data_IF_404025407080
#
_entry.id   IF_404025407080
#
_cell.length_a   1.000
_cell.length_b   1.000
_cell.length_c   1.000
_cell.angle_alpha   90.00
_cell.angle_beta   90.00
_cell.angle_gamma   90.00
#
_symmetry.space_group_name_H-M   'P 1'
#
loop_
_entity.id
_entity.type
_entity.pdbx_description
1 polymer ?
#
# COMPACT_ATOMS: atom_id res chain seq x y z
N UNK A 1 6.27 -16.22 -9.77
CA UNK A 1 6.80 -14.70 -10.04
C UNK A 1 5.55 -14.17 -10.99
N UNK A 2 5.35 -14.71 -11.97
CA UNK A 2 4.32 -13.72 -13.09
C UNK A 2 2.88 -12.94 -12.18
N UNK A 3 2.43 -13.82 -10.87
CA UNK A 3 1.33 -13.45 -10.71
C UNK A 3 1.75 -12.24 -9.19
N UNK A 4 3.30 -11.94 -8.42
CA UNK A 4 3.32 -11.06 -7.53
C UNK A 4 3.27 -9.55 -8.20
N UNK A 5 4.04 -9.68 -9.94
CA UNK A 5 3.93 -8.51 -10.26
C UNK A 5 2.30 -7.96 -10.75
N UNK A 6 1.17 -8.67 -11.15
CA UNK A 6 -0.13 -8.66 -11.69
C UNK A 6 -0.87 -8.04 -10.34
N UNK A 7 -0.78 -8.87 -9.12
CA UNK A 7 -1.82 -8.57 -7.97
C UNK A 7 -1.49 -7.16 -7.59
N UNK A 8 -0.60 -6.31 -8.25
CA UNK A 8 -0.13 -4.88 -7.41
C UNK A 8 -1.47 -3.70 -8.20
N UNK A 9 -2.51 -4.28 -9.00
CA UNK A 9 -3.57 -3.33 -10.00
C UNK A 9 -4.44 -3.29 -9.86
N UNK A 10 -5.48 -3.86 -8.47
CA UNK A 10 -6.44 -4.07 -8.42
C UNK A 10 -7.06 -3.55 -7.56
N UNK A 11 -7.09 -2.51 -7.14
CA UNK A 11 -7.74 -2.06 -5.66
C UNK A 11 -9.07 -2.55 -6.06
N UNK A 12 -10.01 -3.35 -4.95
CA UNK A 12 -11.25 -3.10 -5.13
C UNK A 12 -12.20 -4.65 -5.42
N UNK A 13 -10.44 -5.23 -5.88
CA UNK A 13 -11.01 -6.94 -6.17
C UNK A 13 -12.19 -7.94 -5.28
N UNK A 14 -11.37 -7.45 -4.15
CA UNK A 14 -12.13 -7.99 -2.74
C UNK A 14 -13.50 -7.61 -2.90
N UNK A 15 -13.57 -6.35 -3.01
CA UNK A 15 -15.53 -6.10 -2.90
C UNK A 15 -16.03 -6.91 -3.82
N UNK A 16 -15.51 -7.00 -5.67
CA UNK A 16 -15.96 -7.77 -6.76
C UNK A 16 -16.34 -8.98 -6.40
N UNK A 17 -15.71 -9.67 -5.68
CA UNK A 17 -15.71 -11.35 -4.78
C UNK A 17 -16.78 -11.29 -3.99
N UNK A 18 -16.50 -10.50 -3.10
CA UNK A 18 -17.63 -9.94 -2.08
C UNK A 18 -18.85 -10.07 -2.63
N UNK A 19 -19.42 -8.75 -3.46
CA UNK A 19 -20.37 -8.66 -4.03
C UNK A 19 -21.15 -9.99 -4.91
N UNK A 20 -20.31 -10.75 -5.72
CA UNK A 20 -20.54 -11.66 -6.47
C UNK A 20 -21.07 -13.03 -5.76
N UNK A 21 -20.31 -12.87 -4.59
CA UNK A 21 -20.90 -14.21 -3.54
C UNK A 21 -22.35 -13.67 -2.89
N UNK A 22 -22.42 -12.39 -2.09
CA UNK A 22 -23.58 -11.66 -1.78
C UNK A 22 -24.90 -11.92 -2.78
N UNK A 23 -24.60 -12.00 -3.88
CA UNK A 23 -25.34 -12.21 -5.03
C UNK A 23 -26.19 -14.12 -5.33
N UNK A 24 -25.36 -14.22 -4.38
CA UNK A 24 -26.16 -15.73 -4.36
C UNK A 24 -26.56 -15.71 -3.13
N UNK A 25 -26.71 -14.71 -1.65
CA UNK A 25 -27.79 -14.82 -0.90
C UNK A 25 -28.55 -13.55 -0.93
N UNK A 26 -29.72 -13.56 -1.38
CA UNK A 26 -30.76 -12.62 -2.07
C UNK A 26 -31.30 -11.70 -0.94
N UNK A 27 -31.09 -12.21 0.53
CA UNK A 27 -31.55 -11.83 1.74
C UNK A 27 -31.26 -10.28 2.07
N UNK A 28 -29.39 -9.68 1.70
CA UNK A 28 -29.01 -8.84 2.37
C UNK A 28 -29.89 -7.28 1.58
N UNK A 29 -30.10 -6.18 2.85
CA UNK A 29 -30.51 -4.94 2.22
C UNK A 29 -29.26 -4.11 1.42
N UNK A 30 -29.62 -3.56 0.34
CA UNK A 30 -28.73 -2.71 -0.31
C UNK A 30 -27.79 -1.71 0.47
N UNK A 31 -28.41 -1.32 1.44
CA UNK A 31 -28.19 -0.37 2.41
C UNK A 31 -26.85 -0.31 2.97
N UNK A 32 -26.41 -2.19 3.20
CA UNK A 32 -25.39 -2.97 4.14
C UNK A 32 -24.68 -2.63 2.61
N UNK A 33 -24.79 -2.98 1.57
CA UNK A 33 -23.75 -3.23 0.86
C UNK A 33 -23.07 -1.64 -0.03
N UNK A 34 -23.76 -0.94 0.27
CA UNK A 34 -23.40 0.62 -0.09
C UNK A 34 -22.02 0.90 1.28
N UNK A 35 -22.49 0.75 2.25
CA UNK A 35 -21.88 0.93 3.47
C UNK A 35 -20.13 0.30 3.25
N UNK A 36 -20.74 -1.36 2.99
CA UNK A 36 -19.39 -2.37 2.50
C UNK A 36 -18.41 -2.08 1.46
N UNK A 37 -19.14 -1.62 0.53
CA UNK A 37 -18.42 -0.44 -0.32
C UNK A 37 -17.55 0.33 -0.30
N UNK A 38 -17.90 1.53 0.80
CA UNK A 38 -17.21 2.78 1.25
C UNK A 38 -15.81 1.90 2.13
N UNK A 39 -15.98 0.94 3.03
CA UNK A 39 -15.28 0.86 3.74
C UNK A 39 -14.23 -0.44 3.02
N UNK A 40 -14.64 -0.94 2.11
CA UNK A 40 -13.52 -1.85 1.21
C UNK A 40 -12.69 -0.88 0.21
N UNK A 41 -13.03 0.08 -0.21
CA UNK A 41 -12.43 1.17 -0.73
C UNK A 41 -11.71 1.62 0.06
N UNK A 42 -11.54 2.35 1.47
CA UNK A 42 -10.84 3.04 2.05
C UNK A 42 -9.61 1.71 2.34
N UNK A 43 -10.19 0.41 3.05
CA UNK A 43 -9.27 -0.34 3.81
C UNK A 43 -8.14 -1.14 2.60
N UNK A 44 -8.95 -0.75 1.02
CA UNK A 44 -7.92 -0.94 -0.34
C UNK A 44 -6.81 -0.22 -0.24
N UNK A 45 -6.99 0.77 -0.15
CA UNK A 45 -6.22 2.35 -0.13
C UNK A 45 -5.57 2.19 0.32
N UNK A 46 -5.70 1.85 2.10
CA UNK A 46 -4.98 1.44 3.72
C UNK A 46 -3.74 0.30 2.89
N UNK A 47 -4.27 -0.60 2.85
CA UNK A 47 -3.60 -1.62 2.25
C UNK A 47 -2.16 -1.08 1.08
N UNK A 48 -2.96 -0.67 0.15
CA UNK A 48 -1.73 -0.26 -0.50
C UNK A 48 -0.84 0.72 -0.25
N UNK A 49 -1.39 1.65 0.85
CA UNK A 49 -0.10 2.55 1.36
C UNK A 49 0.95 1.80 2.22
N UNK A 50 0.42 0.90 3.19
CA UNK A 50 1.24 0.23 4.01
C UNK A 50 2.38 -0.82 3.19
N UNK A 51 1.79 -1.64 2.13
CA UNK A 51 2.45 -2.04 1.11
C UNK A 51 3.55 -1.18 0.65
N UNK A 52 3.13 -0.04 0.18
CA UNK A 52 4.05 1.07 -0.32
C UNK A 52 5.24 0.93 0.58
N UNK A 53 4.96 1.77 1.62
CA UNK A 53 5.94 1.78 2.90
C UNK A 53 6.69 1.29 3.12
N UNK A 54 6.34 -0.41 3.16
CA UNK A 54 6.54 -1.65 3.64
C UNK A 54 7.92 -1.99 2.58
N UNK A 55 7.57 -2.16 1.32
CA UNK A 55 8.76 -2.10 0.33
C UNK A 55 10.03 -0.80 0.33
N UNK A 56 9.21 0.48 0.84
CA UNK A 56 10.40 1.35 0.47
C UNK A 56 11.48 1.25 1.58
N UNK A 57 10.92 1.28 2.83
CA UNK A 57 11.65 0.56 3.62
C UNK A 57 12.67 -0.49 3.95
N UNK A 58 12.33 -1.53 3.10
CA UNK A 58 12.70 -3.00 2.72
C UNK A 58 13.90 -2.17 1.86
N UNK A 59 13.53 -1.75 0.85
CA UNK A 59 14.75 -1.20 -0.17
C UNK A 59 15.59 -0.14 0.75
N UNK A 60 15.54 0.86 1.84
CA UNK A 60 16.08 1.60 2.25
C UNK A 60 17.12 0.58 3.12
N UNK A 61 16.48 -0.49 3.59
CA UNK A 61 17.38 -1.34 4.64
C UNK A 61 17.82 -2.34 3.90
N UNK A 62 17.60 -2.60 3.20
CA UNK A 62 18.69 -3.63 2.12
C UNK A 62 19.51 -2.80 1.58
N UNK A 63 19.62 -1.32 0.99
CA UNK A 63 20.42 -0.61 0.19
C UNK A 63 21.83 -0.32 1.15
N UNK A 64 21.34 -0.11 2.58
CA UNK A 64 22.06 -0.23 3.59
C UNK A 64 23.44 -1.09 4.31
N UNK A 65 22.54 -2.18 4.01
CA UNK A 65 22.93 -3.71 4.47
C UNK A 65 24.25 -4.22 3.22
N UNK A 66 23.53 -3.74 1.87
CA UNK A 66 24.44 -3.57 0.89
C UNK A 66 25.61 -2.87 0.41
N UNK A 67 26.17 -1.44 1.54
CA UNK A 67 26.64 -0.73 1.30
C UNK A 67 26.31 -0.06 -0.20
N UNK A 68 24.76 0.47 -0.61
CA UNK A 68 25.25 0.77 -1.64
C UNK A 68 23.68 1.79 -1.41
N UNK A 69 23.85 2.48 -0.02
CA UNK A 69 22.83 3.43 0.27
C UNK A 69 24.01 4.62 0.03
N UNK A 70 23.10 5.18 -1.49
CA UNK A 70 23.55 6.58 -2.05
C UNK A 70 21.99 7.69 -1.61
N UNK A 71 22.09 8.43 -0.53
CA UNK A 71 21.32 9.07 -0.22
C UNK A 71 21.28 10.70 -1.14
N UNK A 72 20.02 10.76 -1.97
CA UNK A 72 20.29 11.88 -2.67
C UNK A 72 20.76 13.17 -2.39
N UNK A 73 21.48 13.92 -2.80
CA UNK A 73 22.63 15.03 -2.27
C UNK A 73 21.87 16.42 -1.67
N UNK A 74 20.27 16.03 -1.87
CA UNK A 74 19.56 17.04 -1.10
C UNK A 74 19.12 16.37 0.28
N UNK A 75 19.11 14.89 0.34
CA UNK A 75 18.73 14.37 2.08
C UNK A 75 20.41 14.79 2.41
N UNK A 76 21.34 14.58 1.93
CA UNK A 76 22.80 14.53 2.59
C UNK A 76 23.03 15.76 3.18
N UNK A 77 22.82 17.06 1.78
CA UNK A 77 22.87 18.54 2.69
C UNK A 77 21.95 19.01 3.79
N UNK A 78 20.95 18.31 3.92
CA UNK A 78 19.57 18.36 5.08
C UNK A 78 20.15 18.04 6.22
N UNK A 79 20.82 16.20 6.13
CA UNK A 79 21.65 16.08 7.21
C UNK A 79 23.11 16.47 7.68
N UNK A 80 23.79 17.13 7.19
CA UNK A 80 24.71 18.08 7.17
C UNK A 80 24.74 19.66 7.67
N UNK A 81 23.50 19.75 7.13
CA UNK A 81 22.97 21.37 7.98
C UNK A 81 22.36 21.37 9.67
N UNK A 82 21.85 20.54 9.88
CA UNK A 82 21.21 19.84 10.97
C UNK A 82 22.49 19.52 11.29
N UNK A 83 23.78 18.52 11.63
CA UNK A 83 24.61 18.63 12.14
C UNK A 83 25.74 19.86 12.28
N UNK A 84 25.81 20.26 11.36
CA UNK A 84 26.57 22.21 11.39
C UNK A 84 25.95 22.93 12.41
N UNK A 85 24.70 22.81 12.57
CA UNK A 85 23.76 23.83 13.46
C UNK A 85 24.04 23.65 14.66
N UNK A 86 24.26 22.21 15.32
CA UNK A 86 24.85 21.97 16.70
C UNK A 86 26.13 22.49 17.22
#
# INVERSE_FOLDING_TARGET
MLTSKGAAGVTGSGFITLAATLAAFPMIPVEGIALLLGVDRFMSEARAITNLIGNAVATVVVSKMENEFHPSAEQNAERTNIVVAK
#
